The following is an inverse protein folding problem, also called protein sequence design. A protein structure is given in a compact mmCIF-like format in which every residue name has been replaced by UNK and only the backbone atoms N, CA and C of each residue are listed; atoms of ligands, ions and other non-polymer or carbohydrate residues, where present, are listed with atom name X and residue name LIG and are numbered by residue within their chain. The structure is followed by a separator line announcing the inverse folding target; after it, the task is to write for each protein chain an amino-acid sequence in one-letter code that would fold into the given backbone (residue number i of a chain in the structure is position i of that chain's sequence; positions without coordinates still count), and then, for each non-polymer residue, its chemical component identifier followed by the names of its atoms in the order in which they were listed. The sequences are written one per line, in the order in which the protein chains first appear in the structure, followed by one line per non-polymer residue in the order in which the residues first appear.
data_IF_632228373365
#
_entry.id   IF_632228373365
#
_cell.length_a   1.000
_cell.length_b   1.000
_cell.length_c   1.000
_cell.angle_alpha   90.00
_cell.angle_beta   90.00
_cell.angle_gamma   90.00
#
_symmetry.space_group_name_H-M   'P 1'
#
loop_
_entity.id
_entity.type
_entity.pdbx_description
1 polymer ?
#
# COMPACT_ATOMS: atom_id res chain seq x y z
N UNK A 1 19.01 11.68 3.94
CA UNK A 1 18.61 11.48 2.38
C UNK A 1 16.87 12.11 2.78
N UNK A 2 16.71 13.38 2.10
CA UNK A 2 15.53 14.08 2.17
C UNK A 2 14.48 13.13 1.41
N UNK A 3 13.19 12.54 2.45
CA UNK A 3 12.33 11.82 1.15
C UNK A 3 11.61 12.63 0.66
N UNK A 4 11.41 13.08 0.28
CA UNK A 4 10.19 13.80 -0.56
C UNK A 4 9.26 12.49 -0.84
N UNK A 5 7.87 13.00 -0.41
CA UNK A 5 6.82 12.14 -0.24
C UNK A 5 7.08 11.94 -2.07
N UNK A 6 6.58 10.73 -2.19
CA UNK A 6 5.60 10.51 -3.60
C UNK A 6 4.64 10.87 -3.67
N UNK A 7 4.69 11.47 -5.07
CA UNK A 7 3.16 12.56 -5.70
C UNK A 7 2.16 11.20 -5.59
N UNK A 8 2.14 10.13 -5.07
CA UNK A 8 0.91 9.27 -5.55
C UNK A 8 0.51 8.61 -4.02
N UNK A 9 0.98 9.06 -2.68
CA UNK A 9 0.50 8.57 -1.60
C UNK A 9 0.01 9.86 -0.90
N UNK A 10 -1.36 9.21 -0.34
CA UNK A 10 -2.29 10.13 0.33
C UNK A 10 -2.14 10.20 1.93
N UNK A 11 -1.50 11.13 2.10
CA UNK A 11 -1.68 11.27 3.99
C UNK A 11 0.35 10.65 3.71
N UNK A 12 1.10 11.66 3.27
CA UNK A 12 2.60 10.94 3.39
C UNK A 12 3.12 10.95 4.68
N UNK A 13 3.07 11.56 5.31
CA UNK A 13 3.31 12.22 6.71
C UNK A 13 2.57 11.60 8.05
N UNK A 14 1.32 10.99 7.74
CA UNK A 14 1.13 9.63 8.33
C UNK A 14 2.03 8.73 9.36
N UNK A 15 1.94 8.91 10.66
CA UNK A 15 3.22 7.79 11.28
C UNK A 15 2.70 6.39 10.93
N UNK A 16 1.70 5.70 10.27
CA UNK A 16 1.86 4.38 9.82
C UNK A 16 2.01 4.70 8.64
N UNK A 17 1.85 5.73 7.12
CA UNK A 17 2.59 5.81 6.27
C UNK A 17 4.05 5.38 6.00
N UNK A 18 4.55 6.19 7.09
CA UNK A 18 6.06 6.28 7.36
C UNK A 18 6.48 5.28 7.54
N UNK A 19 5.97 4.53 8.38
CA UNK A 19 6.01 2.81 9.13
C UNK A 19 6.10 1.91 8.26
N UNK A 20 5.26 1.98 7.08
CA UNK A 20 5.25 1.24 5.89
C UNK A 20 5.65 1.50 5.23
N UNK A 21 6.54 2.82 4.84
CA UNK A 21 7.96 2.92 4.22
C UNK A 21 8.95 2.64 4.55
N UNK A 22 9.63 2.42 5.67
CA UNK A 22 10.75 2.26 6.44
C UNK A 22 10.76 1.15 6.49
N UNK A 23 9.68 -0.08 6.23
CA UNK A 23 9.91 -1.04 6.93
C UNK A 23 8.64 -2.09 5.47
N UNK A 24 8.63 -1.57 4.75
CA UNK A 24 8.09 -2.44 3.17
C UNK A 24 9.03 -3.70 3.04
N UNK A 25 9.89 -4.23 3.51
CA UNK A 25 10.71 -4.94 3.57
C UNK A 25 10.18 -6.32 4.47
N UNK A 26 10.10 -5.48 5.90
CA UNK A 26 9.34 -6.72 6.58
C UNK A 26 7.89 -7.04 6.61
N UNK A 27 7.74 -5.84 6.16
CA UNK A 27 6.11 -6.01 5.62
C UNK A 27 6.03 -7.50 4.51
N UNK A 28 6.61 -7.72 3.51
CA UNK A 28 6.34 -8.50 2.57
C UNK A 28 7.29 -9.81 3.30
N UNK A 29 7.96 -9.87 4.21
CA UNK A 29 8.72 -11.16 4.75
C UNK A 29 7.37 -12.17 5.58
N UNK A 30 6.79 -10.84 6.09
CA UNK A 30 5.46 -11.47 7.05
C UNK A 30 4.28 -11.46 6.42
N UNK A 31 4.33 -11.56 5.00
CA UNK A 31 3.09 -11.67 3.80
C UNK A 31 3.64 -12.99 3.62
N UNK A 32 4.71 -13.21 2.81
CA UNK A 32 5.36 -14.34 2.56
C UNK A 32 5.01 -15.81 3.80
N UNK A 33 5.69 -15.55 5.00
CA UNK A 33 5.39 -16.53 6.42
C UNK A 33 4.16 -16.71 6.31
N UNK A 34 2.72 -15.64 6.44
CA UNK A 34 1.60 -15.57 5.93
C UNK A 34 0.93 -17.06 4.96
N UNK A 35 1.35 -16.48 4.07
CA UNK A 35 1.23 -17.43 3.23
C UNK A 35 1.69 -18.59 2.76
N UNK A 36 2.85 -18.84 4.19
CA UNK A 36 3.59 -20.09 4.05
C UNK A 36 4.08 -20.58 2.62
N UNK A 37 4.86 -19.23 1.75
CA UNK A 37 5.90 -19.44 1.01
C UNK A 37 7.43 -19.05 1.52
N UNK A 38 8.49 -19.69 1.06
CA UNK A 38 9.62 -19.01 1.27
C UNK A 38 10.19 -18.42 0.03
N UNK A 39 9.64 -18.71 -0.91
CA UNK A 39 10.13 -17.92 -2.33
C UNK A 39 8.98 -17.11 -3.40
N UNK A 40 8.81 -16.16 -3.76
CA UNK A 40 7.85 -15.77 -4.86
C UNK A 40 9.01 -15.01 -5.55
N UNK A 41 8.86 -15.27 -7.48
CA UNK A 41 8.99 -14.46 -7.83
C UNK A 41 7.97 -13.95 -8.63
N UNK A 42 8.22 -12.49 -8.66
CA UNK A 42 7.34 -11.58 -9.24
C UNK A 42 8.08 -11.25 -10.46
N UNK A 43 7.10 -11.19 -11.72
CA UNK A 43 7.40 -11.52 -13.44
C UNK A 43 6.99 -9.75 -13.75
N UNK A 44 7.42 -9.30 -14.87
CA UNK A 44 6.79 -8.46 -15.60
C UNK A 44 5.07 -8.92 -15.90
N UNK A 45 5.09 -10.09 -16.39
CA UNK A 45 3.56 -10.39 -16.45
C UNK A 45 3.13 -10.27 -15.19
N UNK A 46 3.09 -10.73 -14.18
CA UNK A 46 2.50 -10.27 -12.66
C UNK A 46 1.94 -8.85 -12.52
N UNK A 47 2.80 -8.21 -13.27
CA UNK A 47 2.85 -6.04 -12.61
C UNK A 47 2.03 -5.87 -13.42
N UNK A 48 2.26 -6.55 -15.25
CA UNK A 48 0.96 -6.13 -16.06
C UNK A 48 0.08 -6.71 -15.91
N UNK A 49 -0.58 -7.52 -15.62
CA UNK A 49 -1.69 -8.59 -14.92
C UNK A 49 -2.45 -7.53 -14.18
N UNK A 50 -1.77 -7.42 -12.95
CA UNK A 50 -1.87 -6.17 -11.48
C UNK A 50 -2.82 -5.08 -12.33
N UNK A 51 -1.65 -4.39 -12.75
CA UNK A 51 -2.21 -3.16 -13.32
C UNK A 51 -3.32 -3.50 -14.22
N UNK A 52 -3.65 -4.19 -14.90
CA UNK A 52 -4.72 -4.07 -15.89
C UNK A 52 -5.78 -4.70 -15.30
N UNK A 53 -6.00 -5.09 -13.87
CA UNK A 53 -6.90 -5.83 -12.91
C UNK A 53 -7.14 -4.16 -12.28
N UNK A 54 -6.36 -3.22 -12.29
CA UNK A 54 -6.63 -1.84 -11.46
C UNK A 54 -6.54 -1.20 -12.67
N UNK A 55 -7.22 -0.35 -13.77
CA UNK A 55 -7.06 0.26 -14.70
C UNK A 55 -6.81 1.86 -14.69
N UNK A 56 -7.64 2.07 -12.79
CA UNK A 56 -7.30 3.68 -12.82
C UNK A 56 -6.22 3.34 -11.90
N UNK A 57 -5.59 2.56 -11.64
CA UNK A 57 -4.34 2.47 -10.94
C UNK A 57 -4.73 2.14 -9.51
N UNK A 58 -3.93 1.69 -8.78
CA UNK A 58 -4.03 1.02 -7.35
C UNK A 58 -3.34 1.46 -6.13
N UNK A 59 -4.00 1.56 -5.17
CA UNK A 59 -3.48 2.07 -3.68
C UNK A 59 -4.11 0.97 -2.48
N UNK A 60 -2.79 1.13 -1.83
CA UNK A 60 -2.59 0.21 -0.45
C UNK A 60 -3.52 1.35 0.89
N UNK A 61 -4.80 0.78 1.11
CA UNK A 61 -5.77 1.28 2.33
C UNK A 61 -4.94 0.66 3.44
N UNK A 62 -4.28 1.18 4.53
CA UNK A 62 -3.52 1.27 5.91
C UNK A 62 -4.29 1.30 6.63
N UNK A 63 -4.64 0.49 7.93
CA UNK A 63 -5.42 1.19 8.77
C UNK A 63 -5.11 0.12 10.03
N UNK A 64 -4.02 0.71 10.98
CA UNK A 64 -3.36 0.15 12.09
C UNK A 64 -4.84 0.13 13.38
N UNK A 65 -4.72 -1.34 13.92
CA UNK A 65 -6.28 -1.22 15.01
C UNK A 65 -5.74 -2.50 15.77
N UNK A 66 -6.18 -2.38 17.01
CA UNK A 66 -5.85 -3.48 18.04
C UNK A 66 -5.74 -4.52 17.85
N UNK A 67 -6.23 -5.43 16.44
CA UNK A 67 -5.99 -6.88 16.53
C UNK A 67 -4.64 -6.54 15.25
N UNK A 68 -3.98 -5.64 15.33
CA UNK A 68 -2.91 -5.83 13.57
C UNK A 68 -3.56 -4.67 12.51
N UNK A 69 -2.40 -4.31 11.97
CA UNK A 69 -2.53 -4.06 10.56
C UNK A 69 -3.43 -4.09 9.33
N UNK A 70 -3.96 -3.65 9.32
CA UNK A 70 -5.41 -4.37 7.74
C UNK A 70 -4.85 -3.16 6.93
N UNK A 71 -4.61 -4.13 5.70
CA UNK A 71 -4.33 -3.96 4.60
C UNK A 71 -5.23 -4.04 3.91
N UNK A 72 -5.98 -3.35 2.72
CA UNK A 72 -6.49 -3.69 1.46
C UNK A 72 -5.95 -2.66 0.51
N UNK A 73 -6.58 -4.06 -0.70
CA UNK A 73 -6.07 -3.42 -2.09
C UNK A 73 -7.61 -2.55 -2.07
N UNK A 74 -7.04 -0.82 -2.90
CA UNK A 74 -8.76 -0.51 -3.49
C UNK A 74 -7.88 0.38 -4.64
N UNK A 75 -8.75 0.53 -5.12
CA UNK A 75 -8.57 1.46 -6.43
C UNK A 75 -8.55 3.15 -6.40
N UNK A 76 -7.85 3.96 -6.70
CA UNK A 76 -7.38 4.75 -7.11
C UNK A 76 -8.56 6.06 -6.63
N UNK A 77 -9.85 5.67 -7.45
CA UNK A 77 -11.17 6.27 -7.33
C UNK A 77 -11.54 6.01 -5.85
N UNK A 78 -11.44 4.91 -5.41
CA UNK A 78 -11.56 4.57 -3.40
C UNK A 78 -10.77 5.20 -2.93
N UNK A 79 -9.85 5.52 -3.13
CA UNK A 79 -8.73 6.25 -2.39
C UNK A 79 -9.01 7.75 -2.45
N UNK A 80 -8.75 7.98 -3.00
CA UNK A 80 -9.54 9.83 -3.29
C UNK A 80 -10.78 9.74 -2.47
N UNK A 81 -11.84 9.16 -2.52
CA UNK A 81 -12.97 9.18 -2.22
C UNK A 81 -12.49 8.81 -0.27
N UNK A 82 -12.08 8.20 -0.38
CA UNK A 82 -12.00 8.13 1.26
C UNK A 82 -11.19 9.22 1.76
N UNK A 83 -9.76 9.34 0.93
CA UNK A 83 -8.85 10.84 1.57
C UNK A 83 -10.04 12.35 1.71
N UNK A 84 -10.94 12.41 0.85
CA UNK A 84 -12.09 13.36 0.73
C UNK A 84 -12.76 13.27 1.92
N UNK A 85 -13.36 12.21 2.47
CA UNK A 85 -14.37 11.90 3.48
C UNK A 85 -13.51 12.53 4.84
N UNK A 86 -12.42 11.87 4.79
CA UNK A 86 -11.48 12.58 6.29
C UNK A 86 -10.69 13.76 6.02
N UNK A 87 -10.78 14.39 4.82
CA UNK A 87 -10.26 15.62 4.80
C UNK A 87 -8.75 15.74 4.76
N UNK A 88 -8.44 14.84 4.47
CA UNK A 88 -6.84 14.78 4.15
C UNK A 88 -6.48 15.37 2.88
N UNK A 89 -5.33 15.68 2.42
CA UNK A 89 -4.49 16.89 0.87
C UNK A 89 -4.77 15.47 0.18
N UNK A 90 -5.79 15.69 -1.44
CA UNK A 90 -5.33 14.69 -2.17
C UNK A 90 -3.94 14.92 -2.96
#
# INVERSE_FOLDING_TARGET
MSHRPNPDEVNPHHPVTMGLHAEWHKLLAIVMWKLNVREIVLTEADIRGFVAHLPDGSAVLAHDKRDGLHLRLIDACEAERLAREEGLPS
#
